data_IF_660314251542
#
_entry.id   IF_660314251542
#
_cell.length_a   1.000
_cell.length_b   1.000
_cell.length_c   1.000
_cell.angle_alpha   90.00
_cell.angle_beta   90.00
_cell.angle_gamma   90.00
#
_symmetry.space_group_name_H-M   'P 1'
#
loop_
_entity.id
_entity.type
_entity.pdbx_description
1 polymer ?
#
# COMPACT_ATOMS: atom_id res chain seq x y z
N UNK A 1 40.60 10.72 35.77
CA UNK A 1 39.10 11.51 36.47
C UNK A 1 39.10 12.59 36.68
N UNK A 2 37.77 13.28 36.57
CA UNK A 2 37.54 14.59 36.72
C UNK A 2 37.52 14.83 38.22
N UNK A 3 38.59 15.82 38.79
CA UNK A 3 38.88 16.45 40.14
C UNK A 3 40.28 15.13 40.29
N UNK A 4 41.22 14.89 39.38
CA UNK A 4 42.27 14.17 40.06
C UNK A 4 43.54 14.49 39.43
N UNK A 5 43.90 15.65 37.96
CA UNK A 5 44.07 15.96 37.59
C UNK A 5 45.46 16.36 37.78
N UNK A 6 45.92 17.22 39.05
CA UNK A 6 46.36 17.96 39.71
C UNK A 6 47.55 16.48 40.60
N UNK A 7 46.30 15.44 40.52
CA UNK A 7 47.53 15.06 41.73
C UNK A 7 48.77 14.05 41.03
N UNK A 8 50.05 13.72 41.71
CA UNK A 8 51.05 12.97 41.58
C UNK A 8 51.03 11.89 41.97
N UNK A 9 52.18 11.01 41.57
CA UNK A 9 52.18 9.43 42.13
C UNK A 9 52.71 9.25 43.40
N UNK A 10 53.00 10.36 43.76
CA UNK A 10 53.60 10.61 45.62
C UNK A 10 52.31 10.75 46.20
N UNK A 11 51.23 11.41 45.88
CA UNK A 11 50.17 11.10 46.75
C UNK A 11 49.09 10.06 47.09
N UNK A 12 49.52 8.81 45.93
CA UNK A 12 49.16 7.56 46.19
C UNK A 12 50.55 6.41 46.53
N UNK A 13 51.59 6.61 46.36
CA UNK A 13 52.42 5.71 46.43
C UNK A 13 53.98 6.33 47.41
N UNK A 14 54.55 5.66 48.16
CA UNK A 14 55.40 5.59 48.44
C UNK A 14 56.70 4.74 48.13
N UNK A 15 58.12 5.10 47.59
CA UNK A 15 58.40 4.29 47.03
C UNK A 15 59.96 4.39 47.72
N UNK A 16 60.57 2.99 47.56
CA UNK A 16 61.78 2.54 48.83
C UNK A 16 62.57 1.74 47.77
N UNK A 17 63.53 1.81 47.92
CA UNK A 17 64.63 0.65 46.86
C UNK A 17 65.14 0.03 47.67
N UNK A 18 66.23 -0.93 47.42
CA UNK A 18 66.74 -1.85 48.24
C UNK A 18 67.72 -2.90 47.35
N UNK A 19 69.30 -2.33 46.99
CA UNK A 19 70.09 -3.14 46.00
C UNK A 19 70.14 -4.84 46.68
N UNK A 20 70.13 -5.72 45.59
CA UNK A 20 70.37 -7.46 46.26
C UNK A 20 71.88 -7.80 45.61
N UNK A 21 72.65 -8.20 45.99
CA UNK A 21 73.86 -9.08 45.33
C UNK A 21 73.07 -9.79 44.53
N UNK A 22 74.01 -10.76 43.82
CA UNK A 22 73.49 -11.54 42.85
C UNK A 22 73.72 -12.74 43.61
N UNK A 23 72.30 -13.40 43.59
CA UNK A 23 71.81 -14.67 44.38
C UNK A 23 72.71 -16.28 44.03
N UNK A 24 72.75 -16.18 42.76
CA UNK A 24 73.89 -17.21 42.39
C UNK A 24 75.43 -17.06 42.61
N UNK A 25 76.13 -16.16 41.98
CA UNK A 25 77.44 -15.44 41.94
C UNK A 25 77.86 -15.14 43.73
N UNK A 26 77.19 -14.83 44.47
CA UNK A 26 77.24 -14.18 45.50
C UNK A 26 76.45 -14.31 46.97
N UNK A 27 76.19 -15.80 47.30
CA UNK A 27 75.27 -16.28 48.03
C UNK A 27 75.54 -15.91 49.31
N UNK A 28 76.23 -15.51 49.92
CA UNK A 28 76.66 -15.32 51.40
C UNK A 28 75.90 -13.70 51.54
N UNK A 29 76.82 -12.53 50.46
CA UNK A 29 76.31 -11.50 50.46
C UNK A 29 74.96 -10.87 49.98
N UNK A 30 74.04 -11.95 49.39
CA UNK A 30 72.81 -11.91 49.37
C UNK A 30 72.41 -11.95 50.53
N UNK A 31 72.20 -13.20 51.08
CA UNK A 31 71.60 -13.67 52.37
C UNK A 31 71.83 -12.55 53.70
N UNK A 32 73.21 -11.96 53.85
CA UNK A 32 73.14 -10.93 54.63
C UNK A 32 72.47 -9.32 53.91
N UNK A 33 72.57 -9.49 52.60
CA UNK A 33 71.36 -8.09 52.42
C UNK A 33 70.36 -8.30 52.70
N UNK A 34 69.63 -9.78 52.36
CA UNK A 34 68.06 -9.79 52.90
C UNK A 34 67.89 -9.97 54.57
N UNK A 35 68.87 -10.22 55.20
CA UNK A 35 68.98 -10.27 56.50
C UNK A 35 68.51 -8.73 57.10
N UNK A 36 69.69 -7.77 56.19
CA UNK A 36 69.36 -6.65 56.64
C UNK A 36 67.86 -5.31 55.80
N UNK A 37 67.24 -6.19 54.93
CA UNK A 37 66.34 -6.08 54.13
C UNK A 37 65.05 -6.62 55.35
N UNK A 38 65.05 -7.57 55.78
CA UNK A 38 64.05 -8.17 56.93
C UNK A 38 64.24 -7.34 58.09
N UNK A 39 64.97 -6.41 58.41
CA UNK A 39 65.25 -6.08 59.30
C UNK A 39 63.99 -4.59 59.36
N UNK A 40 63.83 -4.07 58.44
CA UNK A 40 63.10 -2.78 57.67
C UNK A 40 61.21 -3.46 57.68
N UNK A 41 61.25 -5.12 57.69
CA UNK A 41 59.79 -5.49 58.08
C UNK A 41 59.66 -5.65 59.31
N UNK A 42 60.33 -6.15 60.27
CA UNK A 42 60.56 -6.30 61.74
C UNK A 42 60.74 -5.29 62.65
N UNK A 43 61.52 -4.87 62.29
CA UNK A 43 62.25 -3.71 63.49
C UNK A 43 61.69 -2.29 63.37
N UNK A 44 60.48 -1.90 64.52
CA UNK A 44 59.58 -0.68 64.00
C UNK A 44 60.83 0.29 64.54
N UNK A 45 61.78 0.17 64.89
CA UNK A 45 63.25 1.49 65.12
C UNK A 45 63.94 1.22 64.06
N UNK A 46 63.69 1.14 62.78
CA UNK A 46 64.35 0.93 61.75
C UNK A 46 63.67 2.15 60.55
N UNK A 47 64.80 3.40 60.52
CA UNK A 47 64.63 4.33 60.01
C UNK A 47 63.51 4.29 58.34
N UNK A 48 64.26 2.77 57.98
CA UNK A 48 63.67 2.55 56.71
C UNK A 48 62.33 1.70 56.88
N UNK A 49 61.60 1.08 58.08
CA UNK A 49 60.40 0.74 58.22
C UNK A 49 59.15 0.55 57.33
N UNK A 50 59.12 -0.56 57.01
CA UNK A 50 58.23 -0.46 55.89
C UNK A 50 56.73 0.05 55.74
N UNK A 51 56.43 -0.58 57.27
CA UNK A 51 54.49 -0.49 57.22
C UNK A 51 54.20 0.60 58.09
N UNK A 52 53.62 1.92 57.19
CA UNK A 52 53.18 2.93 57.52
C UNK A 52 51.95 2.86 58.01
N UNK A 53 51.45 3.79 59.13
CA UNK A 53 49.80 3.60 59.65
C UNK A 53 48.38 3.95 58.49
N UNK A 54 49.37 4.62 57.53
CA UNK A 54 48.74 4.78 56.55
C UNK A 54 48.34 3.81 55.30
N UNK A 55 49.26 2.83 55.11
CA UNK A 55 48.88 1.70 54.13
C UNK A 55 47.52 0.52 54.71
N UNK A 56 47.47 1.16 55.76
CA UNK A 56 46.13 0.14 56.77
C UNK A 56 44.96 0.94 56.36
N UNK A 57 44.13 -0.04 55.54
CA UNK A 57 42.86 0.27 55.31
C UNK A 57 42.01 0.20 56.47
N UNK A 58 42.56 -0.12 57.38
CA UNK A 58 41.28 -0.16 58.54
C UNK A 58 40.21 -1.63 58.60
N UNK A 59 40.66 -2.55 57.74
CA UNK A 59 39.67 -3.44 57.60
C UNK A 59 40.11 -4.79 58.73
N UNK A 60 39.06 -5.53 59.58
CA UNK A 60 39.25 -6.50 60.19
C UNK A 60 39.74 -7.53 59.42
N UNK A 61 40.41 -8.62 60.41
CA UNK A 61 41.19 -9.78 59.73
C UNK A 61 40.09 -10.81 58.79
N UNK A 62 38.77 -10.58 59.64
CA UNK A 62 37.58 -11.52 59.52
C UNK A 62 37.11 -10.88 57.90
N UNK A 63 37.04 -9.56 57.79
CA UNK A 63 36.41 -8.63 57.13
C UNK A 63 37.21 -9.02 55.58
N UNK A 64 38.20 -8.94 55.37
CA UNK A 64 39.31 -9.08 54.90
C UNK A 64 38.70 -9.39 52.96
N UNK A 65 38.99 -11.00 53.26
CA UNK A 65 38.12 -11.74 52.15
C UNK A 65 37.16 -11.40 51.55
N UNK A 66 36.14 -10.77 52.04
CA UNK A 66 34.70 -10.27 51.47
C UNK A 66 35.49 -8.95 50.94
N UNK A 67 36.19 -7.51 51.33
CA UNK A 67 36.91 -6.63 50.76
C UNK A 67 37.73 -6.96 49.53
N UNK A 68 38.98 -7.75 49.12
CA UNK A 68 39.26 -8.51 48.15
C UNK A 68 38.52 -9.10 47.13
N UNK A 69 37.48 -9.91 47.75
CA UNK A 69 36.42 -10.64 47.05
C UNK A 69 35.67 -9.21 45.79
N UNK A 70 35.26 -8.54 46.50
CA UNK A 70 34.47 -7.16 46.08
C UNK A 70 35.76 -6.19 44.84
N UNK A 71 36.73 -6.20 45.46
CA UNK A 71 37.64 -5.77 44.38
C UNK A 71 37.76 -6.42 43.60
N UNK A 72 38.10 -7.61 43.37
CA UNK A 72 38.66 -8.80 42.65
C UNK A 72 37.16 -8.92 41.44
N UNK A 73 35.88 -8.74 42.03
CA UNK A 73 35.03 -8.31 41.10
C UNK A 73 35.08 -7.63 40.60
N UNK A 74 35.20 -6.19 41.15
CA UNK A 74 35.53 -4.99 39.85
C UNK A 74 36.27 -5.20 39.19
N UNK A 75 37.54 -5.98 39.69
CA UNK A 75 38.49 -6.36 38.48
C UNK A 75 38.10 -6.97 36.92
N UNK A 76 37.63 -7.68 37.44
CA UNK A 76 37.74 -9.04 35.98
C UNK A 76 35.98 -8.18 35.25
N UNK A 77 34.80 -7.83 36.18
CA UNK A 77 33.76 -7.17 35.20
C UNK A 77 34.25 -5.47 34.28
N UNK A 78 34.87 -4.88 35.01
CA UNK A 78 35.87 -3.61 34.39
C UNK A 78 36.14 -3.90 33.52
N UNK A 79 35.23 -3.25 31.81
CA UNK A 79 35.36 -3.48 30.37
C UNK A 79 37.18 -2.43 30.16
N UNK A 80 36.95 -1.72 31.18
CA UNK A 80 38.41 -0.85 30.86
C UNK A 80 39.62 -1.50 30.81
N UNK A 81 40.30 -2.69 31.43
CA UNK A 81 40.93 -3.63 31.68
C UNK A 81 41.05 -4.18 30.78
N UNK A 82 40.13 -4.85 29.73
CA UNK A 82 39.90 -5.50 28.73
C UNK A 82 40.73 -4.58 27.41
N UNK A 83 41.95 -4.75 27.59
CA UNK A 83 43.21 -3.87 26.60
C UNK A 83 43.01 -5.03 25.56
N UNK A 84 42.33 -5.10 24.22
CA UNK A 84 42.85 -5.53 22.88
C UNK A 84 44.09 -6.13 23.00
N UNK A 85 44.72 -7.18 22.62
CA UNK A 85 45.77 -7.21 22.18
C UNK A 85 46.22 -6.09 21.08
N UNK A 86 47.84 -6.00 20.65
CA UNK A 86 47.92 -5.16 19.43
C UNK A 86 47.71 -6.55 18.18
N UNK A 87 47.71 -7.16 18.43
CA UNK A 87 47.20 -8.25 17.04
C UNK A 87 46.03 -7.99 16.67
N UNK A 88 45.09 -7.89 17.96
CA UNK A 88 43.71 -7.70 17.60
C UNK A 88 43.53 -6.75 17.06
N UNK A 89 43.95 -5.12 17.82
CA UNK A 89 43.78 -3.78 17.35
C UNK A 89 44.41 -3.83 15.72
N UNK A 90 45.41 -4.04 15.38
CA UNK A 90 46.07 -4.20 13.66
C UNK A 90 45.23 -4.90 13.33
N UNK A 91 44.66 -6.07 13.48
CA UNK A 91 43.27 -6.75 12.81
C UNK A 91 42.10 -6.07 12.48
N UNK A 92 41.19 -5.52 13.58
CA UNK A 92 40.55 -4.92 13.33
C UNK A 92 40.63 -3.40 12.21
N UNK A 93 42.04 -2.47 12.54
CA UNK A 93 42.02 -1.94 11.66
C UNK A 93 42.34 -2.18 9.95
N UNK A 94 42.86 -3.32 10.13
CA UNK A 94 43.19 -4.09 8.51
C UNK A 94 42.13 -4.85 7.83
N UNK A 95 40.81 -5.37 8.88
CA UNK A 95 39.84 -5.74 8.30
C UNK A 95 38.52 -4.61 7.93
N UNK A 96 39.00 -3.65 8.46
CA UNK A 96 37.82 -2.20 8.34
C UNK A 96 38.49 -1.83 7.10
N UNK A 97 39.83 -1.68 6.83
CA UNK A 97 40.22 -1.17 5.16
C UNK A 97 39.82 -1.89 4.15
N UNK A 98 39.49 -3.48 4.47
CA UNK A 98 39.41 -4.36 3.48
C UNK A 98 37.97 -4.35 3.50
N UNK A 99 36.73 -4.28 4.30
CA UNK A 99 35.54 -4.20 4.59
C UNK A 99 35.20 -2.84 3.71
N UNK A 100 35.72 -1.69 4.24
CA UNK A 100 35.32 -0.96 2.92
C UNK A 100 35.61 -0.36 1.88
N UNK A 101 37.10 -1.19 1.37
CA UNK A 101 37.09 -1.29 0.26
C UNK A 101 36.25 -2.64 -0.80
N UNK A 102 36.22 -3.62 -0.14
CA UNK A 102 34.86 -4.29 -0.83
C UNK A 102 33.94 -3.70 -1.06
N UNK A 103 33.55 -3.03 0.10
CA UNK A 103 31.92 -2.42 -0.11
C UNK A 103 32.17 -1.33 -0.97
N UNK A 104 32.77 -0.32 -1.31
CA UNK A 104 32.99 0.59 -2.35
C UNK A 104 32.96 -0.06 -3.58
N UNK A 105 33.55 -1.07 -3.86
CA UNK A 105 33.36 -1.76 -5.03
C UNK A 105 31.89 -1.95 -5.67
N UNK A 106 31.09 -3.20 -4.06
CA UNK A 106 30.03 -3.57 -4.24
C UNK A 106 28.85 -2.25 -4.65
N UNK A 107 29.02 -1.66 -3.54
CA UNK A 107 28.46 0.26 -4.56
C UNK A 107 28.34 0.35 -5.41
N UNK A 108 29.60 0.17 -6.28
CA UNK A 108 29.78 0.74 -8.06
C UNK A 108 28.92 -0.12 -8.34
N UNK A 109 29.01 -1.55 -8.17
CA UNK A 109 28.33 -2.72 -8.77
C UNK A 109 26.73 -2.09 -9.03
N UNK A 110 26.11 -1.65 -7.79
CA UNK A 110 24.61 -1.68 -6.93
C UNK A 110 23.84 -0.27 -7.64
N UNK A 111 24.98 0.84 -7.15
CA UNK A 111 24.45 2.25 -8.09
C UNK A 111 24.11 2.72 -8.94
N UNK A 112 24.20 1.69 -10.60
CA UNK A 112 23.30 1.74 -11.84
C UNK A 112 21.63 1.40 -11.45
N UNK A 113 21.22 1.00 -10.36
CA UNK A 113 20.07 0.06 -10.46
C UNK A 113 19.20 1.18 -9.35
N UNK A 114 19.83 1.74 -8.54
CA UNK A 114 18.95 2.89 -7.78
C UNK A 114 18.58 4.05 -8.73
N UNK A 115 18.30 4.42 -9.92
CA UNK A 115 18.09 5.15 -10.20
C UNK A 115 16.88 5.03 -11.21
N UNK A 116 16.97 3.91 -12.06
CA UNK A 116 15.69 3.01 -12.70
C UNK A 116 14.81 2.26 -11.69
N UNK A 117 14.86 2.16 -10.72
CA UNK A 117 13.62 1.62 -9.18
C UNK A 117 13.36 3.38 -8.35
N UNK A 118 13.95 4.42 -8.05
CA UNK A 118 13.57 5.37 -8.50
C UNK A 118 12.98 5.96 -9.18
N UNK A 119 12.63 5.96 -10.33
CA UNK A 119 12.09 6.11 -11.29
C UNK A 119 10.37 5.35 -11.49
N UNK A 120 10.43 4.32 -11.20
CA UNK A 120 9.23 3.38 -11.42
C UNK A 120 9.69 2.01 -12.21
N UNK A 121 10.71 1.88 -12.67
CA UNK A 121 10.90 1.11 -13.52
C UNK A 121 10.98 -0.50 -12.83
N UNK A 122 10.74 -1.71 -13.43
CA UNK A 122 11.08 -2.75 -12.95
C UNK A 122 12.20 -3.27 -13.51
N UNK A 123 12.93 -3.91 -12.93
CA UNK A 123 14.35 -4.19 -13.40
C UNK A 123 13.95 -5.81 -13.34
N UNK A 124 14.53 -6.85 -14.46
CA UNK A 124 13.99 -8.20 -14.04
C UNK A 124 14.83 -9.15 -13.69
N UNK A 125 16.79 -8.36 -14.29
CA UNK A 125 17.78 -8.93 -13.62
C UNK A 125 18.04 -8.55 -11.97
N UNK A 126 16.89 -7.84 -11.49
CA UNK A 126 17.72 -7.18 -10.38
C UNK A 126 18.25 -8.49 -9.35
N UNK A 127 17.64 -9.12 -8.81
CA UNK A 127 17.69 -10.46 -8.23
C UNK A 127 19.30 -11.04 -8.25
N UNK A 128 19.23 -11.37 -9.57
CA UNK A 128 20.57 -12.15 -9.84
C UNK A 128 21.89 -11.39 -9.43
N UNK A 129 21.60 -9.88 -10.12
CA UNK A 129 22.76 -9.18 -10.57
C UNK A 129 22.86 -8.61 -8.80
N UNK A 130 22.02 -8.70 -7.92
CA UNK A 130 22.28 -7.86 -6.48
C UNK A 130 22.89 -9.41 -5.58
N UNK A 131 22.28 -10.32 -5.76
CA UNK A 131 23.24 -11.51 -5.56
C UNK A 131 24.81 -11.94 -6.47
N UNK A 132 24.59 -11.50 -7.25
CA UNK A 132 26.35 -11.84 -7.83
C UNK A 132 27.49 -10.77 -7.28
N UNK A 133 26.63 -9.36 -6.79
CA UNK A 133 27.73 -8.68 -6.62
C UNK A 133 27.91 -9.10 -5.16
N UNK A 134 26.96 -9.33 -4.21
CA UNK A 134 26.85 -9.36 -2.72
C UNK A 134 27.94 -10.58 -2.88
N UNK A 135 28.00 -12.02 -3.59
CA UNK A 135 29.02 -12.88 -3.77
C UNK A 135 30.62 -12.86 -3.71
N UNK A 136 30.62 -11.81 -4.79
CA UNK A 136 31.65 -11.25 -5.23
C UNK A 136 32.59 -10.41 -4.18
N UNK A 137 31.44 -9.50 -3.77
CA UNK A 137 31.96 -8.96 -2.58
C UNK A 137 32.26 -9.30 -1.08
N UNK A 138 31.74 -10.35 -0.86
CA UNK A 138 32.17 -11.33 0.20
C UNK A 138 33.32 -12.01 0.13
N UNK A 139 33.24 -12.51 -0.90
CA UNK A 139 34.07 -13.04 -1.53
C UNK A 139 35.58 -12.79 -1.74
N UNK A 140 35.85 -11.47 -2.14
CA UNK A 140 36.82 -10.04 -1.74
C UNK A 140 37.28 -9.98 -0.74
N UNK A 141 36.29 -9.43 0.57
CA UNK A 141 36.54 -10.04 1.92
C UNK A 141 37.39 -10.68 2.18
N UNK A 142 36.48 -12.14 2.44
CA UNK A 142 37.26 -13.40 2.46
C UNK A 142 38.64 -13.45 2.23
N UNK A 143 38.73 -13.61 1.06
CA UNK A 143 40.19 -13.97 0.51
C UNK A 143 41.40 -12.51 1.24
N UNK A 144 40.70 -11.71 1.63
CA UNK A 144 42.01 -10.53 1.99
C UNK A 144 41.68 -10.95 3.96
N UNK A 145 41.28 -10.83 4.44
CA UNK A 145 40.44 -10.92 5.67
C UNK A 145 40.89 -11.95 6.60
N UNK A 146 40.44 -13.15 5.85
CA UNK A 146 40.96 -14.31 6.67
C UNK A 146 42.22 -14.86 7.35
N UNK A 147 43.20 -14.04 6.97
CA UNK A 147 44.56 -14.09 7.60
C UNK A 147 44.50 -13.74 8.99
N UNK A 148 43.72 -12.72 9.25
CA UNK A 148 43.90 -11.93 10.64
C UNK A 148 43.30 -12.63 11.41
N UNK A 149 42.85 -11.98 12.84
CA UNK A 149 42.47 -12.76 14.01
C UNK A 149 40.84 -13.32 13.79
N UNK A 150 41.20 -14.49 14.29
CA UNK A 150 39.60 -15.28 13.40
C UNK A 150 38.07 -14.41 14.10
N UNK A 151 38.59 -14.16 15.10
CA UNK A 151 37.23 -13.43 15.99
C UNK A 151 36.26 -12.20 15.23
N UNK A 152 37.77 -11.33 14.70
CA UNK A 152 37.69 -10.11 14.29
C UNK A 152 37.64 -10.34 12.90
N UNK A 153 37.89 -10.89 12.21
CA UNK A 153 37.78 -11.95 10.89
C UNK A 153 35.47 -12.14 10.68
N UNK A 154 35.32 -12.72 11.65
CA UNK A 154 34.22 -13.02 11.55
C UNK A 154 32.89 -12.04 11.99
N UNK A 155 33.13 -11.40 12.73
CA UNK A 155 32.73 -9.72 13.36
C UNK A 155 32.16 -8.96 12.42
N UNK A 156 33.56 -8.74 11.29
CA UNK A 156 33.92 -7.77 10.76
C UNK A 156 32.97 -8.12 9.12
N UNK A 157 33.01 -9.47 9.02
CA UNK A 157 31.97 -10.43 8.07
C UNK A 157 30.85 -10.13 8.58
N UNK A 158 30.36 -10.26 9.15
CA UNK A 158 29.17 -9.73 9.99
C UNK A 158 28.40 -8.73 9.76
N UNK A 159 29.72 -7.79 9.79
CA UNK A 159 29.05 -6.10 9.67
C UNK A 159 28.94 -6.12 8.40
N UNK A 160 29.79 -6.47 7.54
CA UNK A 160 29.72 -6.07 6.16
C UNK A 160 28.47 -6.62 5.55
N UNK A 161 28.44 -7.51 5.92
CA UNK A 161 26.83 -8.61 5.52
C UNK A 161 25.52 -7.89 6.07
N UNK A 162 25.53 -7.32 7.12
CA UNK A 162 24.20 -6.37 7.47
C UNK A 162 24.49 -4.84 6.62
N UNK A 163 25.48 -4.32 6.47
CA UNK A 163 25.81 -3.33 5.42
C UNK A 163 25.16 -3.62 3.85
N UNK A 164 25.29 -4.45 3.32
CA UNK A 164 25.49 -5.08 1.55
C UNK A 164 23.60 -5.49 2.17
N UNK A 165 23.35 -5.95 3.68
CA UNK A 165 21.86 -6.50 3.22
C UNK A 165 21.20 -5.04 3.18
N UNK A 166 21.13 -4.17 4.18
CA UNK A 166 20.64 -2.76 4.06
C UNK A 166 20.39 -1.92 2.71
N UNK A 167 21.70 -2.43 2.26
CA UNK A 167 21.89 -1.77 0.86
C UNK A 167 20.24 -2.26 -0.10
N UNK A 168 21.02 -3.69 -0.03
CA UNK A 168 20.38 -4.42 -1.38
C UNK A 168 18.57 -4.46 -0.88
N UNK A 169 18.37 -4.28 0.68
CA UNK A 169 16.96 -4.05 1.00
C UNK A 169 15.97 -2.87 0.29
N UNK A 170 16.74 -1.91 -0.06
CA UNK A 170 16.12 -0.52 -0.09
C UNK A 170 15.61 -0.90 -1.42
N UNK A 171 16.41 -1.08 -2.44
CA UNK A 171 16.65 -1.70 -3.55
C UNK A 171 14.93 -2.75 -3.84
N UNK A 172 15.32 -3.72 -2.73
CA UNK A 172 14.42 -4.57 -2.90
C UNK A 172 13.12 -3.91 -2.51
N UNK A 173 12.57 -3.03 -1.37
CA UNK A 173 11.46 -2.67 -1.39
C UNK A 173 10.81 -1.83 -2.55
N UNK A 174 11.40 -0.91 -3.35
CA UNK A 174 11.79 -0.14 -4.51
C UNK A 174 11.46 -0.88 -5.21
N UNK A 175 11.95 -1.95 -5.79
CA UNK A 175 11.22 -3.38 -6.70
C UNK A 175 10.03 -3.46 -6.97
N UNK A 176 9.45 -3.99 -5.51
CA UNK A 176 8.26 -4.14 -5.29
C UNK A 176 7.15 -3.43 -5.52
N UNK A 177 7.65 -2.62 -5.15
CA UNK A 177 6.23 -1.23 -5.09
C UNK A 177 6.44 -0.95 -6.59
N UNK A 178 7.46 -0.96 -7.49
CA UNK A 178 7.71 -0.84 -8.58
C UNK A 178 6.47 -1.62 -9.86
N UNK A 179 6.69 -3.16 -8.85
CA UNK A 179 5.86 -4.54 -9.54
C UNK A 179 4.62 -4.68 -8.87
N UNK A 180 4.18 -3.92 -7.96
CA UNK A 180 2.84 -3.59 -7.23
C UNK A 180 2.03 -2.80 -8.30
N UNK A 181 2.51 -1.04 -7.95
CA UNK A 181 2.39 -0.28 -9.06
C UNK A 181 2.09 -0.78 -10.58
N UNK A 182 2.99 -1.46 -11.17
CA UNK A 182 2.85 -2.59 -12.40
C UNK A 182 1.22 -3.20 -12.90
N UNK A 183 1.35 -3.88 -11.56
CA UNK A 183 0.53 -4.90 -11.85
C UNK A 183 -1.26 -4.01 -11.49
N UNK A 184 -1.23 -3.48 -10.68
CA UNK A 184 -2.57 -2.72 -10.54
C UNK A 184 -2.68 -1.70 -11.50
N UNK A 185 -1.72 -1.33 -12.23
CA UNK A 185 -1.99 0.07 -13.86
C UNK A 185 -2.29 -1.44 -14.61
N UNK A 186 -1.62 -2.36 -14.90
CA UNK A 186 -2.44 -3.53 -15.79
C UNK A 186 -3.42 -4.18 -15.67
N UNK A 187 -3.98 -4.24 -14.12
CA UNK A 187 -4.77 -4.77 -13.65
C UNK A 187 -5.91 -3.88 -14.46
N UNK A 188 -5.97 -2.28 -14.17
CA UNK A 188 -7.08 -1.85 -14.93
C UNK A 188 -7.23 -1.61 -16.42
N UNK A 189 -6.05 -1.49 -17.06
CA UNK A 189 -5.80 -1.54 -18.75
C UNK A 189 -6.28 -2.50 -18.91
N UNK A 190 -6.33 -3.84 -18.71
CA UNK A 190 -6.76 -5.48 -19.01
C UNK A 190 -8.81 -4.98 -18.95
N UNK A 191 -8.68 -4.49 -17.46
CA UNK A 191 -10.53 -4.22 -17.68
C UNK A 191 -11.56 -3.18 -18.32
N UNK A 192 -10.20 -2.39 -18.52
CA UNK A 192 -10.44 -1.48 -19.27
C UNK A 192 -11.24 -1.64 -20.76
N UNK A 193 -10.08 -2.57 -21.62
CA UNK A 193 -10.01 -3.26 -23.17
C UNK A 193 -10.88 -4.27 -22.98
N UNK A 194 -11.52 -4.98 -22.01
CA UNK A 194 -11.98 -6.31 -21.69
C UNK A 194 -13.30 -5.73 -22.00
N UNK A 195 -13.96 -4.31 -21.21
CA UNK A 195 -15.12 -4.22 -21.07
C UNK A 195 -15.94 -3.27 -22.09
N UNK A 196 -15.23 -3.44 -23.10
CA UNK A 196 -15.73 -2.51 -24.41
C UNK A 196 -17.05 -3.07 -25.13
N UNK A 197 -16.79 -4.65 -24.54
CA UNK A 197 -17.68 -5.13 -25.44
C UNK A 197 -19.51 -5.00 -24.67
N UNK A 198 -19.90 -5.45 -25.92
CA UNK A 198 -21.67 -5.41 -25.33
C UNK A 198 -22.31 -6.31 -24.30
N UNK A 199 -21.65 -7.48 -24.40
CA UNK A 199 -22.16 -8.77 -23.59
C UNK A 199 -20.86 -9.46 -23.26
N UNK A 200 -19.97 -8.95 -22.28
CA UNK A 200 -19.41 -9.46 -21.28
C UNK A 200 -19.48 -9.71 -20.01
N UNK A 201 -18.73 -10.75 -19.44
CA UNK A 201 -18.93 -11.70 -18.27
C UNK A 201 -17.81 -10.67 -17.09
N UNK A 202 -18.35 -9.62 -15.93
CA UNK A 202 -17.75 -8.65 -14.90
C UNK A 202 -17.05 -9.32 -14.24
N UNK A 203 -17.95 -10.94 -13.54
CA UNK A 203 -17.24 -11.88 -12.49
C UNK A 203 -15.88 -12.56 -13.83
N UNK A 204 -16.14 -13.23 -14.44
CA UNK A 204 -14.96 -13.93 -15.41
C UNK A 204 -13.88 -13.06 -15.78
N UNK A 205 -14.47 -11.55 -16.14
CA UNK A 205 -13.19 -11.04 -16.55
C UNK A 205 -12.52 -10.43 -15.53
N UNK A 206 -12.73 -9.85 -14.17
CA UNK A 206 -12.52 -9.77 -12.96
C UNK A 206 -11.18 -10.79 -12.53
N UNK A 207 -12.04 -12.25 -12.70
CA UNK A 207 -11.41 -13.10 -12.24
C UNK A 207 -9.66 -13.28 -13.01
N UNK A 208 -9.89 -13.54 -14.26
CA UNK A 208 -8.86 -13.61 -15.14
C UNK A 208 -8.28 -12.75 -15.34
N UNK A 209 -8.62 -11.59 -15.04
CA UNK A 209 -7.45 -10.29 -15.11
C UNK A 209 -6.93 -10.32 -13.82
N UNK A 210 -7.45 -10.62 -12.78
CA UNK A 210 -6.70 -11.19 -11.11
C UNK A 210 -5.59 -11.93 -11.24
N UNK A 211 -5.77 -13.08 -12.03
CA UNK A 211 -4.76 -14.70 -12.26
C UNK A 211 -3.45 -13.83 -12.77
N UNK A 212 -4.13 -13.31 -14.18
CA UNK A 212 -2.94 -12.93 -15.26
C UNK A 212 -1.82 -11.61 -14.48
N UNK A 213 -2.75 -11.16 -13.46
CA UNK A 213 -1.92 -10.11 -12.65
C UNK A 213 -1.17 -10.35 -11.62
N UNK A 214 -2.05 -11.37 -10.96
CA UNK A 214 -0.92 -11.90 -9.77
C UNK A 214 0.05 -12.61 -10.54
N UNK A 215 0.01 -13.70 -11.22
CA UNK A 215 1.18 -14.30 -12.21
C UNK A 215 1.83 -13.75 -12.46
N UNK A 216 1.72 -12.47 -13.03
CA UNK A 216 2.97 -11.75 -13.47
C UNK A 216 3.34 -10.83 -12.20
N UNK A 217 2.98 -10.54 -11.02
CA UNK A 217 3.40 -10.12 -10.07
C UNK A 217 4.67 -11.35 -9.49
N UNK A 218 3.96 -12.42 -9.40
CA UNK A 218 4.63 -13.50 -8.57
C UNK A 218 5.99 -14.15 -9.37
N UNK A 219 5.61 -13.78 -10.85
CA UNK A 219 6.80 -14.37 -11.56
C UNK A 219 8.09 -12.90 -11.09
N UNK A 220 7.84 -12.16 -11.14
CA UNK A 220 8.62 -10.44 -10.69
C UNK A 220 9.68 -11.14 -9.33
N UNK A 221 8.47 -11.01 -8.59
CA UNK A 221 8.89 -11.64 -6.98
C UNK A 221 9.88 -12.41 -7.09
N UNK A 222 9.20 -13.44 -7.83
CA UNK A 222 10.12 -14.95 -7.69
C UNK A 222 11.80 -14.47 -8.07
N UNK A 223 12.11 -13.86 -8.78
CA UNK A 223 13.25 -13.18 -9.53
C UNK A 223 14.35 -12.78 -8.23
N UNK A 224 13.20 -12.10 -7.07
CA UNK A 224 14.20 -11.34 -6.02
C UNK A 224 13.92 -12.43 -4.92
N UNK A 225 13.52 -13.77 -5.00
CA UNK A 225 13.11 -14.65 -3.87
C UNK A 225 14.92 -15.12 -3.73
N UNK A 226 15.56 -15.29 -4.85
CA UNK A 226 17.19 -15.53 -4.91
C UNK A 226 18.02 -14.96 -3.23
N UNK A 227 17.68 -13.50 -3.42
CA UNK A 227 18.25 -13.16 -1.47
C UNK A 227 17.61 -13.62 -0.10
N UNK A 228 16.33 -14.16 -0.57
CA UNK A 228 15.17 -14.57 0.74
C UNK A 228 16.22 -15.68 1.20
N UNK A 229 16.53 -16.66 0.37
CA UNK A 229 17.34 -17.77 1.34
C UNK A 229 18.30 -17.36 2.29
N UNK A 230 18.70 -16.67 2.26
CA UNK A 230 20.08 -15.45 3.72
C UNK A 230 19.15 -14.72 4.28
N UNK A 231 18.20 -13.62 4.24
CA UNK A 231 17.64 -12.67 4.30
C UNK A 231 15.65 -13.28 5.44
N UNK A 232 15.59 -12.47 6.16
CA UNK A 232 14.33 -12.19 7.34
C UNK A 232 12.98 -11.54 6.23
N UNK A 233 13.43 -11.22 4.78
CA UNK A 233 12.49 -10.15 3.93
C UNK A 233 11.20 -10.84 3.84
N UNK A 234 10.43 -10.34 3.11
CA UNK A 234 8.62 -10.91 2.90
C UNK A 234 8.22 -10.26 1.82
N UNK A 235 7.62 -10.87 1.06
CA UNK A 235 6.81 -10.42 -0.36
C UNK A 235 5.85 -10.40 0.17
N UNK A 236 4.93 -11.71 1.04
CA UNK A 236 4.09 -11.87 1.11
C UNK A 236 3.15 -10.40 1.84
N UNK A 237 3.37 -9.49 2.31
CA UNK A 237 2.66 -8.36 2.76
C UNK A 237 2.35 -7.84 2.12
N UNK A 238 3.53 -7.30 0.83
CA UNK A 238 3.13 -7.03 -0.39
C UNK A 238 2.12 -7.55 -1.32
N UNK A 239 1.85 -8.56 -1.33
CA UNK A 239 0.96 -9.09 -2.14
C UNK A 239 -0.50 -9.22 -1.98
N UNK A 240 -0.21 -9.52 -0.16
CA UNK A 240 -1.68 -9.40 0.13
C UNK A 240 -2.28 -7.91 -0.09
N UNK A 241 -0.95 -6.77 0.14
CA UNK A 241 -2.09 -5.51 -0.09
C UNK A 241 -2.22 -5.33 -1.88
N UNK A 242 -1.35 -5.71 -2.70
CA UNK A 242 -1.76 -6.09 -3.98
C UNK A 242 -3.33 -6.69 -4.21
N UNK A 243 -3.27 -7.85 -3.47
CA UNK A 243 -4.89 -8.46 -3.43
C UNK A 243 -5.91 -7.65 -3.12
N UNK A 244 -5.67 -6.94 -2.19
CA UNK A 244 -6.82 -5.53 -0.98
C UNK A 244 -6.94 -4.88 -2.29
N UNK A 245 -5.64 -3.82 -2.86
CA UNK A 245 -5.86 -3.16 -3.76
C UNK A 245 -6.68 -3.14 -5.23
N UNK A 246 -6.60 -4.53 -5.72
CA UNK A 246 -6.99 -5.19 -6.92
C UNK A 246 -8.43 -5.68 -6.95
N UNK A 247 -9.30 -6.00 -4.99
CA UNK A 247 -10.55 -6.22 -4.89
C UNK A 247 -10.94 -4.99 -4.63
N UNK A 248 -10.05 -3.85 -4.50
CA UNK A 248 -11.06 -2.02 -4.12
C UNK A 248 -11.33 -1.72 -6.03
N UNK A 249 -10.74 -1.68 -6.70
CA UNK A 249 -10.66 -1.45 -7.98
C UNK A 249 -11.43 -2.43 -8.23
N UNK A 250 -12.02 -3.61 -8.64
CA UNK A 250 -12.95 -4.25 -9.09
C UNK A 250 -14.12 -3.72 -8.70
N UNK A 251 -14.30 -3.90 -7.10
CA UNK A 251 -15.92 -2.95 -6.40
C UNK A 251 -16.18 -1.95 -7.08
N UNK A 252 -14.60 -0.67 -6.82
CA UNK A 252 -15.17 0.65 -7.75
C UNK A 252 -15.69 0.53 -9.03
N UNK A 253 -14.95 -0.35 -10.27
CA UNK A 253 -15.48 -0.62 -11.25
C UNK A 253 -16.81 -1.35 -11.40
N UNK A 254 -16.96 -2.33 -10.58
CA UNK A 254 -18.52 -2.95 -10.17
C UNK A 254 -19.72 -1.53 -10.54
N UNK A 255 -19.62 -0.73 -9.13
CA UNK A 255 -20.45 0.01 -8.79
C UNK A 255 -20.31 1.14 -10.31
N UNK A 256 -19.78 1.29 -10.94
CA UNK A 256 -19.45 2.22 -12.00
C UNK A 256 -20.42 1.55 -13.37
N UNK A 257 -19.87 0.31 -13.45
CA UNK A 257 -20.66 -0.31 -14.41
C UNK A 257 -22.21 -0.76 -13.63
N UNK A 258 -22.53 -0.86 -12.74
CA UNK A 258 -24.13 -0.97 -12.57
C UNK A 258 -24.68 -0.02 -13.01
N UNK A 259 -24.30 1.59 -12.20
CA UNK A 259 -24.61 3.00 -12.69
C UNK A 259 -24.56 3.23 -13.73
N UNK A 260 -23.75 2.84 -14.87
CA UNK A 260 -23.92 3.11 -16.70
C UNK A 260 -24.71 1.77 -17.20
N UNK A 261 -25.31 0.56 -16.40
CA UNK A 261 -26.38 0.03 -17.29
C UNK A 261 -27.47 0.51 -16.39
N UNK A 262 -27.91 1.14 -15.16
CA UNK A 262 -29.14 1.79 -14.91
C UNK A 262 -29.34 2.85 -15.93
N UNK A 263 -28.17 3.68 -15.97
CA UNK A 263 -28.44 4.94 -17.07
C UNK A 263 -28.69 4.54 -18.23
N UNK A 264 -28.35 3.49 -19.14
CA UNK A 264 -28.99 2.92 -20.05
C UNK A 264 -30.10 2.45 -20.48
N UNK A 265 -30.72 1.41 -19.49
CA UNK A 265 -32.10 0.94 -18.84
C UNK A 265 -32.95 2.49 -19.04
N UNK A 266 -32.12 3.52 -18.10
CA UNK A 266 -33.40 5.09 -18.23
C UNK A 266 -33.27 5.28 -19.55
N UNK A 267 -32.54 5.40 -20.18
CA UNK A 267 -32.86 6.26 -21.42
C UNK A 267 -33.51 5.19 -22.96
N UNK A 268 -33.60 3.93 -22.55
CA UNK A 268 -34.65 3.05 -22.90
C UNK A 268 -35.98 3.25 -22.90
N UNK A 269 -36.20 3.39 -21.06
CA UNK A 269 -37.27 3.45 -20.95
C UNK A 269 -38.24 5.29 -20.98
N UNK A 270 -36.99 6.26 -21.19
CA UNK A 270 -37.61 7.07 -21.33
C UNK A 270 -38.22 7.67 -22.69
N UNK A 271 -37.18 6.60 -23.77
CA UNK A 271 -37.22 6.37 -25.39
C UNK A 271 -39.05 5.95 -25.31
N UNK A 272 -39.37 4.73 -24.60
CA UNK A 272 -40.42 4.08 -24.88
C UNK A 272 -41.36 5.26 -24.08
N UNK A 273 -41.26 5.29 -23.20
CA UNK A 273 -42.62 6.36 -22.66
C UNK A 273 -42.68 7.48 -23.54
N UNK A 274 -41.65 8.33 -23.95
CA UNK A 274 -41.80 9.21 -24.43
C UNK A 274 -42.93 9.18 -25.89
N UNK A 275 -42.77 7.99 -26.86
CA UNK A 275 -43.09 7.17 -28.09
C UNK A 275 -44.85 6.95 -27.12
N UNK A 276 -44.80 6.26 -26.13
CA UNK A 276 -46.81 5.69 -25.63
C UNK A 276 -47.09 7.27 -25.15
N UNK A 277 -46.29 8.41 -24.58
CA UNK A 277 -47.18 9.10 -24.19
C UNK A 277 -47.91 9.70 -24.97
N UNK A 278 -46.90 9.68 -26.34
CA UNK A 278 -47.58 11.39 -27.41
C UNK A 278 -48.03 10.42 -28.44
N UNK A 279 -48.01 9.02 -28.12
CA UNK A 279 -49.03 7.88 -29.31
C UNK A 279 -50.52 8.40 -29.18
N UNK A 280 -50.74 7.84 -27.45
CA UNK A 280 -52.08 8.08 -26.48
C UNK A 280 -52.19 9.24 -26.50
N UNK A 281 -51.73 10.48 -26.56
CA UNK A 281 -52.40 11.49 -26.23
C UNK A 281 -52.56 12.30 -27.45
N UNK A 282 -52.30 11.71 -28.34
CA UNK A 282 -52.87 12.60 -29.28
C UNK A 282 -54.05 11.80 -30.02
N UNK A 283 -54.03 10.29 -30.00
CA UNK A 283 -55.47 9.93 -29.87
C UNK A 283 -56.59 10.58 -28.81
N UNK A 284 -56.15 10.60 -27.53
CA UNK A 284 -57.22 10.64 -26.83
C UNK A 284 -58.35 10.34 -26.51
N UNK A 285 -58.08 8.65 -26.61
CA UNK A 285 -59.80 8.06 -26.21
C UNK A 285 -59.53 7.87 -25.11
N UNK A 286 -61.16 7.50 -24.66
CA UNK A 286 -61.80 7.87 -23.40
C UNK A 286 -61.08 7.09 -21.98
N UNK A 287 -60.32 5.73 -22.52
CA UNK A 287 -59.28 4.56 -22.00
C UNK A 287 -57.86 5.22 -21.86
N UNK A 288 -57.53 6.65 -22.45
CA UNK A 288 -56.16 7.22 -21.96
C UNK A 288 -55.62 6.77 -21.06
N UNK A 289 -55.59 7.01 -19.96
CA UNK A 289 -55.21 6.79 -18.41
C UNK A 289 -54.73 5.35 -18.23
N UNK A 290 -55.64 4.60 -18.47
CA UNK A 290 -55.52 3.15 -18.09
C UNK A 290 -54.37 2.61 -19.43
N UNK A 291 -54.41 2.76 -21.13
CA UNK A 291 -53.45 2.55 -21.83
C UNK A 291 -52.21 3.29 -21.79
N UNK A 292 -51.69 4.30 -21.07
CA UNK A 292 -50.79 4.87 -20.47
C UNK A 292 -50.36 4.45 -19.56
N UNK A 293 -51.07 3.97 -18.58
CA UNK A 293 -50.33 3.30 -17.23
C UNK A 293 -50.05 1.55 -17.56
N UNK A 294 -50.75 0.76 -17.89
CA UNK A 294 -50.96 -0.54 -18.01
C UNK A 294 -49.34 -0.49 -19.14
N UNK A 295 -49.26 0.59 -20.22
CA UNK A 295 -48.10 0.38 -21.33
C UNK A 295 -46.71 0.49 -20.63
N UNK A 296 -47.07 1.25 -19.67
CA UNK A 296 -46.04 2.07 -18.84
C UNK A 296 -45.57 1.04 -17.97
N UNK A 297 -46.72 0.24 -17.26
CA UNK A 297 -45.79 -1.37 -16.91
C UNK A 297 -45.40 -2.19 -17.46
N UNK A 298 -45.37 -2.04 -18.61
CA UNK A 298 -44.88 -3.78 -19.11
C UNK A 298 -43.79 -2.89 -19.20
N UNK A 299 -43.55 -1.65 -20.04
CA UNK A 299 -41.85 -1.08 -20.36
C UNK A 299 -41.12 -1.30 -18.81
N UNK A 300 -41.53 -0.84 -17.77
CA UNK A 300 -41.21 -1.16 -16.48
C UNK A 300 -40.57 -2.59 -16.09
N UNK A 301 -41.68 -3.67 -16.33
CA UNK A 301 -41.39 -4.61 -16.15
C UNK A 301 -40.30 -5.78 -17.12
N UNK A 302 -40.93 -5.39 -18.59
CA UNK A 302 -39.14 -5.87 -19.46
C UNK A 302 -38.05 -5.13 -18.41
N UNK A 303 -37.96 -3.43 -18.64
CA UNK A 303 -36.54 -3.48 -17.84
C UNK A 303 -36.10 -3.74 -16.88
N UNK A 304 -37.01 -4.23 -16.02
CA UNK A 304 -36.27 -4.49 -14.81
C UNK A 304 -36.01 -6.21 -15.34
N UNK A 305 -36.91 -6.94 -15.58
CA UNK A 305 -35.95 -8.34 -15.85
C UNK A 305 -34.64 -8.30 -16.59
N UNK A 306 -34.72 -7.31 -17.87
CA UNK A 306 -33.45 -7.55 -18.16
C UNK A 306 -32.44 -6.62 -17.41
N UNK A 307 -32.72 -5.67 -16.77
CA UNK A 307 -31.79 -5.43 -15.23
C UNK A 307 -31.21 -6.43 -14.47
N UNK A 308 -32.33 -7.34 -13.85
CA UNK A 308 -31.71 -8.41 -13.32
C UNK A 308 -31.28 -9.27 -13.89
N UNK A 309 -31.34 -10.10 -14.74
CA UNK A 309 -30.52 -10.98 -15.33
C UNK A 309 -28.85 -10.25 -15.87
N UNK A 310 -29.24 -9.20 -16.18
CA UNK A 310 -27.65 -8.37 -16.18
C UNK A 310 -26.84 -8.23 -15.14
N UNK A 311 -27.58 -7.98 -14.40
CA UNK A 311 -27.18 -7.85 -12.78
C UNK A 311 -26.59 -8.83 -11.83
N UNK A 312 -27.24 -9.89 -12.39
CA UNK A 312 -26.70 -11.34 -11.90
C UNK A 312 -25.36 -11.26 -12.67
N UNK A 313 -24.82 -11.15 -13.69
CA UNK A 313 -23.60 -11.42 -14.45
C UNK A 313 -23.08 -10.45 -13.87
N UNK A 314 -23.07 -9.44 -12.85
CA UNK A 314 -22.06 -8.54 -12.15
C UNK A 314 -21.73 -9.05 -10.92
N UNK A 315 -22.39 -10.10 -10.64
CA UNK A 315 -22.29 -11.07 -9.28
C UNK A 315 -22.87 -10.01 -8.28
N UNK A 316 -24.12 -8.73 -8.61
CA UNK A 316 -24.77 -8.19 -7.42
C UNK A 316 -25.81 -9.59 -6.80
N UNK A 317 -25.59 -9.34 -5.35
CA UNK A 317 -26.18 -10.20 -4.66
C UNK A 317 -28.08 -9.58 -4.47
N UNK A 318 -28.77 -10.27 -3.91
CA UNK A 318 -30.39 -10.73 -4.03
C UNK A 318 -30.48 -8.58 -3.37
N UNK A 319 -29.95 -8.52 -2.12
CA UNK A 319 -30.07 -6.72 -1.84
C UNK A 319 -29.90 -6.21 -2.74
N UNK A 320 -28.27 -6.05 -3.30
CA UNK A 320 -28.04 -4.86 -4.03
C UNK A 320 -29.07 -4.85 -5.77
N UNK A 321 -29.95 -6.05 -6.16
CA UNK A 321 -30.75 -6.62 -7.30
C UNK A 321 -32.23 -5.72 -6.72
N UNK A 322 -32.72 -5.61 -5.66
CA UNK A 322 -33.40 -4.56 -5.45
C UNK A 322 -33.63 -3.25 -4.98
N UNK A 323 -32.07 -3.30 -4.88
CA UNK A 323 -32.05 -1.73 -5.04
C UNK A 323 -31.72 -1.10 -6.33
N UNK A 324 -30.90 -1.44 -6.89
CA UNK A 324 -31.26 -1.31 -8.39
C UNK A 324 -32.22 -1.22 -9.12
N UNK A 325 -33.29 -2.26 -8.69
CA UNK A 325 -34.88 -2.44 -9.23
C UNK A 325 -35.86 -1.22 -8.97
N UNK A 326 -35.76 -1.15 -7.24
CA UNK A 326 -35.75 0.42 -7.32
C UNK A 326 -35.43 1.87 -7.98
N UNK A 327 -34.38 1.79 -7.94
CA UNK A 327 -33.82 2.90 -8.56
C UNK A 327 -34.14 3.19 -10.23
N UNK A 328 -34.22 1.65 -10.52
CA UNK A 328 -34.85 2.18 -11.72
C UNK A 328 -36.40 2.69 -12.00
N UNK A 329 -37.28 1.99 -11.10
CA UNK A 329 -38.65 2.16 -11.07
C UNK A 329 -39.29 3.89 -10.82
N UNK A 330 -38.10 3.78 -9.98
CA UNK A 330 -38.17 5.66 -9.29
C UNK A 330 -37.88 6.33 -10.65
N UNK A 331 -36.56 5.29 -11.20
CA UNK A 331 -36.34 6.74 -12.44
C UNK A 331 -37.53 6.70 -13.74
N UNK A 332 -37.89 5.32 -14.35
CA UNK A 332 -39.27 5.39 -14.72
C UNK A 332 -40.19 6.17 -14.33
N UNK A 333 -40.65 6.21 -13.18
CA UNK A 333 -42.04 6.64 -12.98
C UNK A 333 -41.70 7.95 -13.09
N UNK A 334 -40.36 9.08 -12.30
CA UNK A 334 -40.13 10.50 -13.19
C UNK A 334 -40.13 10.81 -14.17
N UNK A 335 -39.52 9.80 -15.37
CA UNK A 335 -39.82 10.22 -16.67
C UNK A 335 -41.18 10.56 -17.11
N UNK A 336 -41.99 9.33 -16.74
CA UNK A 336 -43.88 8.99 -16.83
C UNK A 336 -44.26 10.87 -16.77
N UNK A 337 -43.78 11.11 -15.02
CA UNK A 337 -44.63 11.93 -14.92
C UNK A 337 -44.33 13.52 -15.59
N UNK A 338 -42.83 13.31 -15.73
CA UNK A 338 -42.20 14.63 -16.49
C UNK A 338 -42.96 14.70 -18.00
N UNK A 339 -42.79 13.70 -18.74
CA UNK A 339 -43.54 13.60 -20.01
C UNK A 339 -44.76 14.13 -20.00
N UNK A 340 -45.42 13.36 -19.56
CA UNK A 340 -47.18 14.15 -19.22
C UNK A 340 -47.22 15.07 -18.56
N UNK A 341 -46.66 15.91 -17.76
CA UNK A 341 -46.22 17.52 -17.53
C UNK A 341 -45.87 18.45 -18.97
N UNK A 342 -45.23 17.79 -20.04
CA UNK A 342 -44.63 18.42 -20.70
C UNK A 342 -45.49 18.27 -21.82
N UNK A 343 -46.11 16.98 -22.57
CA UNK A 343 -47.35 17.12 -22.99
C UNK A 343 -48.78 18.12 -22.42
N UNK A 344 -48.76 18.00 -21.18
CA UNK A 344 -50.04 18.84 -20.95
C UNK A 344 -49.78 20.14 -20.30
N UNK A 345 -48.38 20.73 -20.73
CA UNK A 345 -48.32 22.20 -20.27
C UNK A 345 -49.46 23.23 -21.43
N UNK A 346 -49.71 24.26 -20.61
CA UNK A 346 -50.35 24.79 -21.24
C UNK A 346 -50.30 25.31 -22.97
N UNK A 347 -48.96 25.73 -23.36
CA UNK A 347 -48.74 25.47 -24.89
C UNK A 347 -48.87 24.35 -25.90
N UNK A 348 -48.78 23.47 -25.21
CA UNK A 348 -49.18 22.03 -25.83
C UNK A 348 -50.07 21.59 -25.56
N UNK A 349 -51.35 21.63 -24.29
CA UNK A 349 -52.83 21.85 -24.60
C UNK A 349 -53.08 22.80 -26.25
N UNK A 350 -52.75 23.63 -25.91
CA UNK A 350 -53.68 24.53 -26.92
C UNK A 350 -53.35 24.43 -27.83
N UNK A 351 -51.83 23.92 -28.77
CA UNK A 351 -51.62 23.23 -29.96
C UNK A 351 -52.59 22.18 -30.46
N UNK A 352 -52.58 21.15 -29.30
CA UNK A 352 -53.37 19.69 -29.75
C UNK A 352 -54.85 20.01 -29.89
N UNK A 353 -55.29 21.43 -29.08
CA UNK A 353 -56.76 21.47 -28.89
C UNK A 353 -56.73 22.76 -30.44
N UNK A 354 -55.95 23.10 -31.05
CA UNK A 354 -56.24 23.76 -32.32
C UNK A 354 -56.03 23.23 -32.81
N UNK A 355 -55.12 22.05 -33.45
CA UNK A 355 -55.43 20.84 -34.50
C UNK A 355 -55.93 20.10 -34.37
N UNK A 356 -56.69 19.53 -33.63
CA UNK A 356 -58.09 19.03 -33.30
C UNK A 356 -59.64 19.82 -33.74
N UNK A 357 -59.25 21.37 -33.62
CA UNK A 357 -60.41 22.16 -34.21
C UNK A 357 -60.24 22.11 -35.77
N UNK A 358 -59.11 22.45 -35.93
CA UNK A 358 -58.68 22.56 -37.17
C UNK A 358 -58.86 21.53 -38.25
N UNK A 359 -58.38 20.20 -37.52
CA UNK A 359 -58.86 18.58 -38.05
C UNK A 359 -60.50 18.55 -38.63
N UNK A 360 -61.63 18.47 -37.53
CA UNK A 360 -62.79 18.79 -37.20
C UNK A 360 -63.15 19.99 -38.12
N UNK A 361 -62.95 20.77 -38.38
CA UNK A 361 -63.30 21.89 -39.03
C UNK A 361 -63.32 21.98 -40.06
N UNK A 362 -62.02 21.61 -41.09
CA UNK A 362 -61.34 21.75 -41.75
C UNK A 362 -61.94 20.70 -42.92
N UNK A 363 -61.51 19.31 -42.42
CA UNK A 363 -61.68 17.99 -42.57
C UNK A 363 -63.43 17.50 -42.63
N UNK A 364 -63.69 16.14 -43.65
CA UNK A 364 -64.56 15.56 -43.64
C UNK A 364 -64.61 14.30 -42.95
N UNK A 365 -65.43 13.55 -42.84
CA UNK A 365 -65.55 12.06 -42.29
C UNK A 365 -64.19 11.83 -42.92
N UNK A 366 -64.41 11.87 -44.21
CA UNK A 366 -62.93 10.69 -45.23
C UNK A 366 -61.64 11.76 -45.21
N UNK A 367 -61.50 12.41 -44.46
CA UNK A 367 -60.25 13.48 -44.71
C UNK A 367 -60.01 14.20 -45.29
N UNK A 368 -60.67 14.40 -46.34
CA UNK A 368 -60.40 15.30 -47.22
C UNK A 368 -61.09 17.00 -47.06
N UNK A 369 -60.62 17.52 -47.31
CA UNK A 369 -60.51 18.99 -47.14
C UNK A 369 -62.32 19.61 -47.67
N UNK A 370 -62.51 20.34 -46.36
CA UNK A 370 -64.12 20.55 -46.99
C UNK A 370 -64.00 22.09 -47.91
N UNK A 371 -64.90 22.07 -49.36
CA UNK A 371 -64.83 22.93 -50.15
C UNK A 371 -66.41 23.34 -49.50
N UNK A 372 -65.92 24.83 -49.07
CA UNK A 372 -67.17 25.50 -48.48
C UNK A 372 -68.13 25.86 -49.99
N UNK A 373 -69.29 26.00 -49.79
CA UNK A 373 -70.09 27.10 -50.59
C UNK A 373 -70.85 27.86 -50.31
N UNK A 374 -71.67 28.54 -50.99
CA UNK A 374 -71.77 30.12 -50.00
C UNK A 374 -73.36 29.59 -49.66
N UNK A 375 -74.12 28.54 -49.41
CA UNK A 375 -75.21 27.91 -49.20
C UNK A 375 -74.84 27.21 -47.51
N UNK A 376 -74.03 27.13 -47.32
CA UNK A 376 -73.54 25.68 -46.18
C UNK A 376 -73.67 26.57 -44.89
N UNK A 377 -73.71 26.33 -44.13
CA UNK A 377 -73.86 26.27 -42.65
C UNK A 377 -72.73 26.13 -41.66
N UNK A 378 -71.44 27.02 -42.31
CA UNK A 378 -70.37 26.84 -41.29
C UNK A 378 -70.30 27.27 -39.80
N UNK A 379 -71.39 28.12 -39.40
CA UNK A 379 -71.70 28.28 -38.28
C UNK A 379 -72.06 27.06 -37.11
N UNK A 380 -72.54 26.12 -37.79
CA UNK A 380 -73.29 24.79 -36.87
C UNK A 380 -72.14 24.02 -37.31
N UNK A 381 -71.49 23.54 -38.13
CA UNK A 381 -69.94 23.00 -38.19
C UNK A 381 -68.89 23.36 -37.59
N UNK A 382 -68.98 24.84 -37.39
CA UNK A 382 -67.87 25.08 -36.31
C UNK A 382 -68.20 24.96 -34.47
N UNK A 383 -69.84 25.14 -34.79
CA UNK A 383 -69.98 24.87 -33.21
C UNK A 383 -70.01 23.17 -32.43
N UNK A 384 -70.12 22.29 -33.38
CA UNK A 384 -69.85 20.59 -33.29
C UNK A 384 -68.57 20.57 -33.19
N UNK A 385 -67.53 21.12 -34.06
CA UNK A 385 -66.04 21.15 -33.63
C UNK A 385 -65.88 21.68 -32.70
N UNK A 386 -66.26 23.10 -32.22
CA UNK A 386 -65.91 23.48 -30.98
C UNK A 386 -66.38 22.51 -30.30
N UNK A 387 -67.53 22.45 -30.15
CA UNK A 387 -68.18 21.21 -29.13
C UNK A 387 -67.78 19.51 -28.32
N UNK A 388 -67.43 18.97 -29.96
CA UNK A 388 -66.24 17.79 -29.55
C UNK A 388 -65.07 18.06 -29.26
N UNK A 389 -64.65 19.02 -29.89
CA UNK A 389 -62.87 19.76 -29.06
C UNK A 389 -63.36 19.66 -27.39
N UNK A 390 -64.03 20.61 -26.89
CA UNK A 390 -64.82 21.38 -25.52
C UNK A 390 -64.94 20.02 -24.55
N UNK A 391 -65.59 18.56 -25.52
CA UNK A 391 -65.98 17.21 -24.45
C UNK A 391 -64.52 16.62 -24.03
N UNK A 392 -63.74 16.36 -25.36
CA UNK A 392 -62.30 16.24 -25.03
C UNK A 392 -61.40 17.31 -24.01
N UNK A 393 -61.48 18.19 -24.17
CA UNK A 393 -61.07 19.32 -22.92
C UNK A 393 -61.71 19.39 -21.51
N UNK A 394 -62.60 19.23 -21.47
CA UNK A 394 -63.24 18.77 -20.04
C UNK A 394 -62.81 17.63 -19.37
N UNK A 395 -62.87 16.43 -20.11
CA UNK A 395 -62.40 15.24 -19.61
C UNK A 395 -60.87 15.11 -19.68
N UNK A 396 -59.96 16.08 -19.83
CA UNK A 396 -58.73 16.20 -19.70
C UNK A 396 -58.07 16.95 -18.47
N UNK A 397 -59.49 17.88 -17.67
CA UNK A 397 -58.97 18.53 -16.54
C UNK A 397 -60.02 17.89 -15.42
N UNK A 398 -60.39 17.51 -15.69
CA UNK A 398 -61.19 16.37 -14.62
C UNK A 398 -60.35 14.85 -14.75
N UNK A 399 -59.04 14.65 -14.23
CA UNK A 399 -58.59 13.43 -13.30
C UNK A 399 -57.35 13.98 -13.10
#
# INVERSE_FOLDING_TARGET
>A
PEGLEDCSITDFFDTMFTALPHKILMPAKFDESVDVLRNRFMDKRDENYVFKPRYHKRIPADGFPHYASAIWEKIITNRDLDLPTQQELLAQYRCDEILNAAYAEFMTGIKPFQRPIESGKVVDELGERMQSYLVEALAAFDKNASRYHQQVYQRKREEMLAKCHATLHVLFLGQLKNLHKRATQQFGNILQERMTGATYDFLQVVTEARAVVLDAFNAGAKVLAILLENTDWTIEDTREQLEEDLSEIAAQRRVDEINKMIGTFEKTIRKDVDELVGLHLNEAKPDLWKSIFNGYKQVEEEAEAKLTERAERFGAGESEQKDCAIRLRRRGWECLSKKVCDELADNMVLVKLRNRLEEKFRYDEQGLPRVWKPEDDMDSHFQQAKDEVSRGGRRRHCY
#
